data_IF_727564396596
#
_entry.id   IF_727564396596
#
_cell.length_a   1.000
_cell.length_b   1.000
_cell.length_c   1.000
_cell.angle_alpha   90.00
_cell.angle_beta   90.00
_cell.angle_gamma   90.00
#
_symmetry.space_group_name_H-M   'P 1'
#
loop_
_entity.id
_entity.type
_entity.pdbx_description
1 polymer ?
#
# COMPACT_ATOMS: atom_id res chain seq x y z
N UNK A 1 -2.27 6.98 -36.95
CA UNK A 1 -2.50 5.66 -35.81
C UNK A 1 -1.32 6.17 -34.75
N UNK A 2 -1.09 6.80 -33.69
CA UNK A 2 0.20 7.01 -32.81
C UNK A 2 0.24 5.92 -31.59
N UNK A 3 0.97 5.09 -31.40
CA UNK A 3 1.18 4.13 -30.05
C UNK A 3 1.50 5.53 -29.56
N UNK A 4 0.31 5.75 -28.50
CA UNK A 4 0.76 6.47 -27.55
C UNK A 4 1.65 5.86 -26.45
N UNK A 5 2.86 5.93 -26.26
CA UNK A 5 3.71 5.11 -24.92
C UNK A 5 2.81 5.71 -23.92
N UNK A 6 2.34 3.83 -23.48
CA UNK A 6 1.96 4.28 -21.83
C UNK A 6 2.95 4.10 -20.89
N UNK A 7 3.96 4.99 -21.15
CA UNK A 7 5.27 5.56 -20.03
C UNK A 7 4.87 5.89 -18.63
N UNK A 8 4.29 4.80 -17.88
CA UNK A 8 4.45 5.51 -16.30
C UNK A 8 2.80 5.26 -15.62
N UNK A 9 2.15 3.87 -16.01
CA UNK A 9 0.82 3.53 -15.58
C UNK A 9 1.29 2.15 -14.63
N UNK A 10 2.53 1.95 -14.44
CA UNK A 10 2.99 0.81 -14.06
C UNK A 10 4.17 0.81 -12.68
N UNK A 11 4.28 0.42 -12.50
CA UNK A 11 5.29 0.09 -11.09
C UNK A 11 6.95 -0.05 -11.80
N UNK A 12 7.67 0.55 -11.98
CA UNK A 12 8.82 -0.09 -12.46
C UNK A 12 9.65 -1.37 -11.54
N UNK A 13 10.82 -2.07 -11.98
CA UNK A 13 11.15 -3.15 -11.36
C UNK A 13 11.69 -2.66 -9.80
N UNK A 14 13.15 -1.71 -10.07
CA UNK A 14 13.18 -1.00 -9.08
C UNK A 14 12.57 -0.74 -7.98
N UNK A 15 11.51 -0.06 -8.59
CA UNK A 15 10.33 0.32 -7.20
C UNK A 15 9.67 -0.70 -6.84
N UNK A 16 8.93 -2.10 -7.78
CA UNK A 16 8.73 -3.26 -6.86
C UNK A 16 9.48 -3.49 -5.99
N UNK A 17 11.11 -3.67 -6.12
CA UNK A 17 11.78 -4.94 -5.19
C UNK A 17 11.83 -3.71 -3.95
N UNK A 18 11.82 -1.75 -3.78
CA UNK A 18 12.03 -1.18 -3.02
C UNK A 18 11.21 -1.43 -2.32
N UNK A 19 9.45 -0.88 -3.14
CA UNK A 19 8.25 -1.39 -2.22
C UNK A 19 8.77 -3.18 -1.30
N UNK A 20 8.65 -3.61 -1.75
CA UNK A 20 9.10 -4.84 -1.19
C UNK A 20 9.58 -5.00 0.28
N UNK A 21 11.23 -4.38 0.04
CA UNK A 21 12.53 -4.27 0.88
C UNK A 21 11.63 -3.63 2.03
N UNK A 22 11.19 -1.86 1.56
CA UNK A 22 10.73 -1.12 2.79
C UNK A 22 9.47 -2.13 3.66
N UNK A 23 8.61 -2.80 3.16
CA UNK A 23 7.38 -2.74 3.68
C UNK A 23 7.94 -4.48 4.90
N UNK A 24 8.85 -5.40 4.05
CA UNK A 24 8.95 -6.87 4.81
C UNK A 24 9.63 -6.09 5.99
N UNK A 25 10.47 -4.89 6.00
CA UNK A 25 11.15 -4.36 7.11
C UNK A 25 10.33 -3.94 8.05
N UNK A 26 9.17 -2.62 7.38
CA UNK A 26 8.80 -1.67 8.68
C UNK A 26 7.17 -2.48 8.73
N UNK A 27 6.51 -3.83 7.60
CA UNK A 27 5.47 -3.76 8.03
C UNK A 27 5.72 -5.69 7.97
N UNK A 28 6.64 -6.30 8.76
CA UNK A 28 6.82 -7.91 8.45
C UNK A 28 5.63 -8.45 8.57
N UNK A 29 4.87 -8.36 9.57
CA UNK A 29 3.19 -9.06 9.64
C UNK A 29 2.56 -8.96 8.42
N UNK A 30 2.44 -8.18 7.60
CA UNK A 30 1.74 -7.73 5.93
C UNK A 30 2.24 -8.70 5.40
N UNK A 31 1.23 -9.21 4.58
CA UNK A 31 1.73 -10.11 3.40
C UNK A 31 1.63 -9.09 2.08
N UNK A 32 3.11 -9.06 1.93
CA UNK A 32 2.90 -8.35 0.40
C UNK A 32 2.76 -9.13 -0.91
N UNK A 33 2.30 -8.77 -2.04
CA UNK A 33 1.94 -9.46 -3.17
C UNK A 33 1.82 -7.79 -4.31
N UNK A 34 2.80 -8.44 -5.60
CA UNK A 34 2.57 -8.40 -6.60
C UNK A 34 2.20 -8.23 -7.69
N UNK A 35 0.57 -7.44 -8.17
CA UNK A 35 0.00 -7.95 -9.36
C UNK A 35 0.10 -7.35 -10.83
N UNK A 36 -0.27 -7.76 -11.53
CA UNK A 36 -0.47 -7.32 -12.82
C UNK A 36 -1.58 -7.85 -14.02
N UNK A 37 -1.99 -6.97 -14.49
CA UNK A 37 -2.81 -7.12 -15.57
C UNK A 37 -2.56 -7.23 -16.72
N UNK A 38 -3.08 -7.59 -17.49
CA UNK A 38 -2.95 -7.99 -19.34
C UNK A 38 -2.60 -7.32 -20.09
N UNK A 39 -2.41 -5.74 -19.14
CA UNK A 39 -1.65 -4.66 -19.92
C UNK A 39 -0.42 -4.29 -19.44
N UNK A 40 -0.18 -5.16 -18.78
CA UNK A 40 1.35 -4.94 -18.13
C UNK A 40 1.26 -4.01 -17.03
N UNK A 41 0.35 -3.34 -16.56
CA UNK A 41 0.08 -2.47 -15.33
C UNK A 41 0.35 -3.32 -13.95
N UNK A 42 1.33 -2.34 -13.66
CA UNK A 42 1.60 -3.30 -12.35
C UNK A 42 1.60 -2.73 -11.03
N UNK A 43 1.05 -3.20 -9.65
CA UNK A 43 1.03 -2.78 -8.53
C UNK A 43 1.09 -3.58 -7.69
N UNK A 44 1.35 -3.26 -5.95
CA UNK A 44 1.46 -3.40 -4.92
C UNK A 44 0.64 -3.40 -4.36
N UNK A 45 0.24 -4.94 -3.67
CA UNK A 45 -1.13 -5.34 -2.61
C UNK A 45 -0.21 -5.38 -0.91
N UNK A 46 -0.38 -4.63 -0.29
CA UNK A 46 0.15 -4.97 1.37
C UNK A 46 -1.36 -5.45 2.24
N UNK A 47 -1.71 -6.52 2.47
CA UNK A 47 -2.73 -7.43 2.71
C UNK A 47 -2.07 -7.83 4.53
N UNK A 48 -2.79 -6.89 5.28
CA UNK A 48 -3.00 -7.32 7.10
C UNK A 48 -2.82 -8.39 7.20
N UNK A 49 -2.42 -9.26 8.72
CA UNK A 49 -2.89 -10.61 9.01
C UNK A 49 -4.05 -10.33 9.64
N UNK A 50 -4.27 -11.96 9.55
CA UNK A 50 -5.61 -11.95 9.57
C UNK A 50 -6.53 -12.24 10.88
N UNK A 51 -5.61 -11.69 12.09
CA UNK A 51 -5.68 -11.55 13.70
C UNK A 51 -6.47 -9.79 13.81
N UNK A 52 -6.09 -9.28 13.08
CA UNK A 52 -6.54 -7.48 13.21
C UNK A 52 -7.83 -6.61 12.50
N UNK A 53 -8.60 -7.07 12.96
CA UNK A 53 -10.04 -6.66 12.31
C UNK A 53 -10.02 -5.15 11.88
N UNK A 54 -8.94 -3.99 12.55
CA UNK A 54 -9.46 -2.76 12.25
C UNK A 54 -8.16 -2.32 11.35
N UNK A 55 -7.24 -3.44 10.33
CA UNK A 55 -6.23 -3.53 9.20
C UNK A 55 -6.13 -2.76 8.21
N UNK A 56 -5.95 -2.23 7.66
CA UNK A 56 -6.06 -1.79 6.14
C UNK A 56 -5.22 -2.51 5.38
N UNK A 57 -5.81 -3.13 4.35
CA UNK A 57 -5.30 -3.21 2.88
C UNK A 57 -4.80 -2.32 2.36
N UNK A 58 -3.78 -1.92 1.67
CA UNK A 58 -2.89 -1.08 0.76
C UNK A 58 -2.62 -1.89 -0.53
N UNK A 59 -2.80 -0.56 -1.32
CA UNK A 59 -2.86 -0.46 -2.74
C UNK A 59 -1.89 0.42 -3.02
N UNK A 60 -0.82 0.27 -3.53
CA UNK A 60 0.15 1.09 -4.31
C UNK A 60 0.34 1.06 -5.53
N UNK A 61 -0.13 1.80 -6.65
CA UNK A 61 0.14 1.76 -8.13
C UNK A 61 0.80 3.28 -8.42
N UNK A 62 1.36 3.34 -9.69
CA UNK A 62 1.85 4.29 -9.97
C UNK A 62 0.79 5.05 -11.27
N UNK A 63 0.18 6.23 -11.20
CA UNK A 63 -0.39 6.94 -12.15
C UNK A 63 -0.01 8.14 -12.51
N UNK A 64 1.10 8.60 -13.82
CA UNK A 64 1.61 9.11 -14.12
C UNK A 64 0.76 10.64 -14.10
N UNK A 65 1.50 11.77 -13.68
CA UNK A 65 2.41 12.08 -12.63
C UNK A 65 2.96 11.64 -11.11
N UNK A 66 1.67 10.75 -10.45
CA UNK A 66 1.86 10.62 -9.57
C UNK A 66 2.03 9.50 -8.92
N UNK A 67 1.67 8.86 -7.77
CA UNK A 67 2.06 7.53 -7.51
C UNK A 67 0.57 7.29 -6.09
N UNK A 68 -0.14 6.67 -6.33
CA UNK A 68 -1.75 6.46 -5.76
C UNK A 68 -1.44 5.16 -4.68
N UNK A 69 -2.12 5.45 -3.72
CA UNK A 69 -1.94 5.16 -2.26
C UNK A 69 -3.54 4.74 -2.34
N UNK A 70 -4.17 3.73 -2.12
CA UNK A 70 -5.47 3.54 -1.31
C UNK A 70 -5.57 2.00 -0.53
N UNK A 71 -6.13 3.04 0.23
CA UNK A 71 -6.60 2.01 1.60
C UNK A 71 -7.64 1.89 1.85
N UNK A 72 -7.94 0.19 1.66
CA UNK A 72 -9.71 -0.05 2.26
C UNK A 72 -9.21 -1.26 3.67
N UNK A 73 -10.63 -0.64 4.65
CA UNK A 73 -10.80 -0.92 6.01
C UNK A 73 -11.06 -2.13 6.12
N UNK A 74 -11.48 -2.71 7.01
CA UNK A 74 -12.33 -3.98 7.27
C UNK A 74 -13.54 -3.99 6.88
N UNK A 75 -14.24 -2.37 6.99
CA UNK A 75 -15.69 -2.35 6.56
C UNK A 75 -15.52 -2.28 4.86
N UNK A 76 -14.05 -2.73 3.85
CA UNK A 76 -14.63 -2.11 2.64
C UNK A 76 -14.27 -0.75 2.31
N UNK A 77 -14.70 0.04 3.30
CA UNK A 77 -14.51 1.38 2.92
C UNK A 77 -13.27 2.06 2.21
N UNK A 78 -12.94 2.49 0.95
CA UNK A 78 -11.53 3.32 0.37
C UNK A 78 -11.50 4.85 0.67
N UNK A 79 -9.89 5.02 0.29
CA UNK A 79 -9.53 6.01 0.93
C UNK A 79 -8.41 5.90 -0.14
N UNK A 80 -8.49 7.04 -1.10
CA UNK A 80 -7.34 7.13 -1.85
C UNK A 80 -6.67 8.43 -1.78
N UNK A 81 -5.36 8.20 -1.79
CA UNK A 81 -4.33 9.63 -2.01
C UNK A 81 -3.14 9.41 -2.76
N UNK A 82 -3.09 11.03 -3.44
CA UNK A 82 -2.13 11.21 -4.43
C UNK A 82 -1.01 10.99 -3.92
N UNK A 83 0.51 10.67 -3.93
CA UNK A 83 1.41 11.13 -3.47
C UNK A 83 2.77 10.91 -4.88
N UNK A 84 3.42 12.39 -4.57
CA UNK A 84 4.62 12.64 -5.69
C UNK A 84 5.57 11.48 -5.87
N UNK A 85 5.78 10.55 -5.27
CA UNK A 85 6.69 9.79 -5.12
C UNK A 85 6.25 8.20 -4.77
N UNK A 86 7.00 7.26 -5.04
CA UNK A 86 7.03 5.85 -4.24
C UNK A 86 7.51 6.11 -2.79
N UNK A 87 8.52 6.84 -2.54
CA UNK A 87 8.90 6.74 -1.43
C UNK A 87 7.87 7.10 -0.23
N UNK A 88 7.44 8.88 -0.35
CA UNK A 88 6.15 8.78 0.04
C UNK A 88 5.28 8.26 0.13
N UNK A 89 4.55 7.63 -0.83
CA UNK A 89 3.45 6.62 -0.97
C UNK A 89 3.72 5.65 0.80
N UNK A 90 5.23 5.13 0.33
CA UNK A 90 5.45 4.08 1.03
C UNK A 90 5.91 4.37 2.71
N UNK A 91 6.12 5.47 3.26
CA UNK A 91 6.09 6.39 4.61
C UNK A 91 4.74 6.66 4.82
N UNK A 92 3.94 7.08 3.82
CA UNK A 92 2.72 7.36 4.19
C UNK A 92 2.34 6.21 4.85
N UNK A 93 1.98 4.67 3.74
CA UNK A 93 1.40 3.36 4.51
C UNK A 93 2.17 2.88 5.79
N UNK A 94 3.42 3.32 6.22
CA UNK A 94 3.67 2.73 7.29
C UNK A 94 3.34 3.69 8.56
N UNK A 95 3.28 4.73 8.39
CA UNK A 95 2.68 5.75 9.18
C UNK A 95 1.22 5.82 9.78
N UNK A 96 0.30 5.07 8.94
CA UNK A 96 -1.40 4.83 8.87
C UNK A 96 -1.21 3.05 9.21
N UNK A 97 -0.55 2.52 9.14
CA UNK A 97 -0.35 1.20 9.48
C UNK A 97 0.04 1.21 11.28
N UNK A 98 1.21 2.06 11.19
CA UNK A 98 1.69 2.08 12.95
C UNK A 98 0.51 2.83 13.91
N UNK A 99 -0.38 4.01 13.25
CA UNK A 99 -1.17 4.18 13.86
C UNK A 99 -2.88 3.73 14.51
N UNK A 100 -2.77 2.79 13.30
CA UNK A 100 -3.61 1.62 13.03
C UNK A 100 -3.65 0.38 14.72
N UNK A 101 -2.36 -0.17 14.35
CA UNK A 101 -1.71 -0.75 15.42
C UNK A 101 -1.36 -0.65 16.96
N UNK A 102 -1.32 1.11 16.96
CA UNK A 102 -1.33 1.47 18.70
C UNK A 102 -3.27 1.61 18.82
N UNK A 103 -4.07 1.99 17.97
CA UNK A 103 -5.46 2.28 18.47
C UNK A 103 -5.99 0.79 18.58
N UNK A 104 -5.71 -0.45 18.02
CA UNK A 104 -6.36 -1.43 18.61
C UNK A 104 -5.49 -1.76 19.84
N UNK A 105 -4.12 -1.88 19.91
CA UNK A 105 -3.46 -1.86 21.28
C UNK A 105 -4.07 -1.30 22.24
N UNK A 106 -4.63 0.17 22.33
CA UNK A 106 -4.94 1.13 23.21
C UNK A 106 -6.11 1.21 24.24
N UNK A 107 -7.36 -0.11 23.04
CA UNK A 107 -8.82 -0.40 23.18
C UNK A 107 -8.46 -1.64 24.66
N UNK A 108 -6.93 -1.97 24.53
CA UNK A 108 -6.71 -3.15 25.68
C UNK A 108 -6.52 -2.74 27.01
N UNK A 109 -6.54 -1.64 27.12
CA UNK A 109 -5.90 -1.06 29.08
C UNK A 109 -6.80 -0.68 30.17
N UNK A 110 -8.14 -0.65 29.67
CA UNK A 110 -8.93 -0.25 30.62
C UNK A 110 -9.74 -1.20 31.02
N UNK A 111 -9.48 -2.50 32.22
CA UNK A 111 -10.25 -2.81 33.11
C UNK A 111 -9.26 -3.79 33.90
N UNK A 112 -8.80 -2.56 34.88
CA UNK A 112 -8.60 -2.72 36.08
C UNK A 112 -8.62 -2.04 37.55
#
# INVERSE_FOLDING_TARGET
MAFGETFGDTLETSEQDFIADRCRNALPAHAFALHSNAEGITWAVLTPPAITPELLRFTICRIAPAVMVMIEDAEARRQIRGLESIEAAIDFVCEVAAEAETMTSGTARTMH
#
